data_IF_733578568411
#
_entry.id   IF_733578568411
#
_cell.length_a   1.000
_cell.length_b   1.000
_cell.length_c   1.000
_cell.angle_alpha   90.00
_cell.angle_beta   90.00
_cell.angle_gamma   90.00
#
_symmetry.space_group_name_H-M   'P 1'
#
loop_
_entity.id
_entity.type
_entity.pdbx_description
1 polymer ?
#
# COMPACT_ATOMS: atom_id res chain seq x y z
N UNK A 1 -61.98 -6.72 0.58
CA UNK A 1 -61.18 -6.04 1.28
C UNK A 1 -59.91 -6.65 1.20
N UNK A 2 -58.93 -6.02 0.60
CA UNK A 2 -57.49 -6.84 0.30
C UNK A 2 -56.52 -4.75 0.58
N UNK A 3 -56.92 -4.14 0.77
CA UNK A 3 -56.23 -2.48 0.44
C UNK A 3 -55.54 -1.86 1.25
N UNK A 4 -55.91 -1.86 2.51
CA UNK A 4 -54.36 -1.69 3.83
C UNK A 4 -53.20 -2.30 3.46
N UNK A 5 -52.99 -3.49 3.13
CA UNK A 5 -51.83 -4.06 3.30
C UNK A 5 -50.80 -3.74 1.74
N UNK A 6 -51.61 -3.58 1.10
CA UNK A 6 -50.76 -2.80 -0.31
C UNK A 6 -50.56 -1.44 -0.33
N UNK A 7 -51.22 -0.77 0.42
CA UNK A 7 -50.83 0.72 0.65
C UNK A 7 -49.47 1.16 1.80
N UNK A 8 -49.59 0.07 2.91
CA UNK A 8 -48.65 -0.14 3.85
C UNK A 8 -47.29 -0.70 2.90
N UNK A 9 -47.98 -1.51 2.06
CA UNK A 9 -46.38 -2.15 1.28
C UNK A 9 -45.72 -1.06 0.11
N UNK A 10 -46.74 -0.31 -0.17
CA UNK A 10 -46.44 0.94 -1.22
C UNK A 10 -45.90 1.88 -0.49
N UNK A 11 -46.08 2.60 0.56
CA UNK A 11 -45.67 3.48 1.48
C UNK A 11 -44.23 3.37 1.99
N UNK A 12 -43.98 1.65 2.19
CA UNK A 12 -42.61 1.54 3.56
C UNK A 12 -41.39 1.30 1.70
N UNK A 13 -42.30 0.75 0.70
CA UNK A 13 -40.82 0.88 -0.83
C UNK A 13 -40.72 2.23 -1.32
N UNK A 14 -41.71 3.04 -0.97
CA UNK A 14 -41.25 4.77 -1.35
C UNK A 14 -40.56 5.48 -0.13
N UNK A 15 -40.44 4.72 0.79
CA UNK A 15 -39.52 5.24 1.81
C UNK A 15 -38.42 4.86 1.77
N UNK A 16 -38.30 3.00 1.38
CA UNK A 16 -37.43 2.52 1.20
C UNK A 16 -36.23 3.55 0.12
N UNK A 17 -37.17 4.05 -0.86
CA UNK A 17 -36.05 4.38 -1.93
C UNK A 17 -35.89 5.52 -1.45
N UNK A 18 -36.37 6.24 -1.05
CA UNK A 18 -35.92 7.91 -0.29
C UNK A 18 -34.83 7.64 0.25
N UNK A 19 -34.90 6.89 1.28
CA UNK A 19 -33.67 6.78 2.48
C UNK A 19 -32.28 6.22 1.81
N UNK A 20 -32.95 5.18 0.96
CA UNK A 20 -31.77 4.79 0.46
C UNK A 20 -31.16 5.26 -0.65
N UNK A 21 -31.63 6.19 -1.36
CA UNK A 21 -31.07 7.67 -2.25
C UNK A 21 -30.22 8.94 -1.02
N UNK A 22 -30.59 8.89 0.14
CA UNK A 22 -29.83 9.80 0.92
C UNK A 22 -28.68 8.87 1.51
N UNK A 23 -28.83 7.45 2.02
CA UNK A 23 -27.70 6.59 2.13
C UNK A 23 -26.26 6.77 0.80
N UNK A 24 -26.96 6.67 -0.22
CA UNK A 24 -25.91 6.49 -1.03
C UNK A 24 -25.17 7.65 -1.42
N UNK A 25 -25.64 9.00 -1.11
CA UNK A 25 -25.50 10.32 -1.04
C UNK A 25 -24.17 10.49 -0.35
N UNK A 26 -24.68 10.01 1.26
CA UNK A 26 -23.91 10.24 2.22
C UNK A 26 -22.85 8.64 2.43
N UNK A 27 -22.82 8.04 1.96
CA UNK A 27 -21.33 6.72 1.90
C UNK A 27 -20.63 7.50 0.48
N UNK A 28 -21.47 7.98 -0.66
CA UNK A 28 -20.04 8.32 -1.32
C UNK A 28 -19.66 9.76 -1.10
N UNK A 29 -20.13 10.17 -0.05
CA UNK A 29 -19.54 11.45 0.07
C UNK A 29 -18.52 11.32 1.50
N UNK A 30 -18.20 10.51 2.12
CA UNK A 30 -17.91 9.94 3.23
C UNK A 30 -16.74 9.03 2.64
N UNK A 31 -16.93 8.56 1.11
CA UNK A 31 -15.70 7.80 0.29
C UNK A 31 -14.76 8.92 -0.25
N UNK A 32 -15.45 9.65 -0.90
CA UNK A 32 -14.68 10.87 -1.50
C UNK A 32 -14.05 11.63 -0.32
N UNK A 33 -14.46 11.84 0.26
CA UNK A 33 -14.27 12.94 1.78
C UNK A 33 -13.00 12.31 2.70
N UNK A 34 -12.90 10.85 2.77
CA UNK A 34 -11.94 10.77 3.67
C UNK A 34 -11.08 9.93 3.10
N UNK A 35 -11.32 9.51 1.78
CA UNK A 35 -10.77 8.34 0.67
C UNK A 35 -10.13 7.27 1.36
N UNK A 36 -11.50 6.96 2.01
CA UNK A 36 -11.83 5.24 2.60
C UNK A 36 -12.74 4.55 1.80
N UNK A 37 -12.42 3.02 1.35
CA UNK A 37 -13.57 1.96 0.64
C UNK A 37 -14.72 2.25 2.25
N UNK A 38 -16.18 2.54 1.28
CA UNK A 38 -17.35 2.60 2.09
C UNK A 38 -18.06 1.45 1.07
N UNK A 39 -18.98 0.76 2.51
CA UNK A 39 -19.66 -0.61 1.39
C UNK A 39 -20.63 -0.14 2.47
N UNK A 40 -21.94 0.38 1.57
CA UNK A 40 -23.58 0.49 1.74
C UNK A 40 -24.57 -0.84 1.56
N UNK A 41 -25.28 -1.07 2.74
CA UNK A 41 -25.85 -2.49 2.57
C UNK A 41 -27.71 -1.83 2.99
N UNK A 42 -28.44 -2.02 2.15
CA UNK A 42 -29.79 -1.73 2.73
C UNK A 42 -30.88 -2.55 2.21
N UNK A 43 -31.50 -2.99 3.25
CA UNK A 43 -32.25 -4.49 3.33
C UNK A 43 -34.01 -3.68 2.88
N UNK A 44 -34.53 -4.63 2.17
CA UNK A 44 -35.71 -4.04 1.52
C UNK A 44 -37.11 -4.23 2.27
N UNK A 45 -38.13 -3.76 2.17
CA UNK A 45 -39.17 -3.81 2.79
C UNK A 45 -39.91 -5.13 2.85
N UNK A 46 -40.54 -5.89 3.34
CA UNK A 46 -41.04 -7.30 2.91
C UNK A 46 -39.77 -8.18 3.14
N UNK A 47 -38.59 -8.71 3.21
CA UNK A 47 -37.85 -9.49 3.15
C UNK A 47 -37.07 -10.26 2.02
N UNK A 48 -37.32 -8.86 0.92
CA UNK A 48 -36.62 -9.12 -0.38
C UNK A 48 -35.31 -9.81 -0.70
N UNK A 49 -34.71 -9.03 0.34
CA UNK A 49 -33.07 -9.45 0.31
C UNK A 49 -32.30 -7.89 0.22
N UNK A 50 -31.60 -8.06 0.37
CA UNK A 50 -30.34 -6.75 0.77
C UNK A 50 -29.85 -6.38 -0.47
N UNK A 51 -29.43 -4.94 -1.12
CA UNK A 51 -28.75 -4.23 -1.99
C UNK A 51 -27.72 -3.82 -1.41
N UNK A 52 -26.42 -4.13 -2.27
CA UNK A 52 -24.97 -3.83 -2.12
C UNK A 52 -24.20 -2.97 -2.81
N UNK A 53 -24.10 -1.70 -2.26
CA UNK A 53 -23.13 -0.56 -3.29
C UNK A 53 -21.68 -0.95 -2.54
N UNK A 54 -20.89 -0.26 -3.39
CA UNK A 54 -19.36 -0.33 -3.09
C UNK A 54 -18.97 0.67 -3.54
N UNK A 55 -18.22 1.71 -2.42
CA UNK A 55 -17.72 3.20 -3.00
C UNK A 55 -16.07 3.05 -2.68
N UNK A 56 -15.55 3.46 -3.53
CA UNK A 56 -13.95 3.32 -3.39
C UNK A 56 -13.52 4.84 -3.18
N UNK A 57 -12.79 4.91 -2.33
CA UNK A 57 -12.10 5.99 -1.61
C UNK A 57 -10.75 6.59 -2.10
N UNK A 58 -10.37 6.94 -3.03
CA UNK A 58 -9.29 7.26 -3.64
C UNK A 58 -8.94 8.62 -2.88
N UNK A 59 -7.60 8.14 -2.07
CA UNK A 59 -7.12 8.78 -1.28
C UNK A 59 -6.48 9.77 -2.18
N UNK A 60 -6.53 11.30 -1.89
CA UNK A 60 -5.84 12.45 -2.78
C UNK A 60 -4.53 12.16 -3.46
N UNK A 61 -3.68 11.66 -2.79
CA UNK A 61 -2.50 10.77 -2.89
C UNK A 61 -2.55 9.67 -3.98
N UNK A 62 -3.71 9.17 -3.59
CA UNK A 62 -3.62 8.01 -4.77
C UNK A 62 -3.92 8.74 -6.57
N UNK A 63 -4.87 9.59 -5.69
CA UNK A 63 -5.19 10.95 -6.95
C UNK A 63 -4.21 11.13 -7.79
N UNK A 64 -3.11 11.98 -6.80
CA UNK A 64 -1.97 12.76 -7.45
C UNK A 64 -1.40 12.03 -7.78
N UNK A 65 -0.75 10.66 -7.12
CA UNK A 65 0.27 9.52 -7.68
C UNK A 65 0.15 9.22 -9.27
N UNK A 66 -1.22 8.74 -8.90
CA UNK A 66 -1.78 8.06 -11.02
C UNK A 66 -2.10 9.29 -11.48
N UNK A 67 -1.84 10.64 -11.17
CA UNK A 67 -1.79 12.00 -12.42
C UNK A 67 -0.26 11.85 -12.80
N UNK A 68 0.77 11.72 -11.88
CA UNK A 68 1.67 12.04 -11.77
C UNK A 68 2.40 10.84 -12.99
N UNK A 69 1.99 9.39 -12.60
CA UNK A 69 2.28 8.20 -13.38
C UNK A 69 2.20 8.84 -14.89
N UNK A 70 0.91 9.24 -15.20
CA UNK A 70 0.15 9.38 -16.48
C UNK A 70 0.50 10.52 -16.76
N UNK A 71 1.17 11.59 -16.51
CA UNK A 71 1.74 12.58 -16.95
C UNK A 71 3.49 12.05 -17.60
N UNK A 72 4.74 11.20 -16.36
CA UNK A 72 5.58 10.91 -16.47
C UNK A 72 5.44 9.88 -17.85
N UNK A 73 4.58 8.92 -17.54
CA UNK A 73 4.22 7.70 -18.81
C UNK A 73 4.72 8.67 -20.30
N UNK A 74 3.62 9.91 -20.21
CA UNK A 74 3.30 10.40 -21.38
C UNK A 74 4.68 10.96 -21.93
N UNK A 75 5.33 11.99 -21.25
CA UNK A 75 6.77 12.48 -21.02
C UNK A 75 7.91 11.32 -21.20
N UNK A 76 8.36 10.39 -20.92
CA UNK A 76 8.62 8.92 -21.29
C UNK A 76 8.24 8.77 -23.00
N UNK A 77 7.05 8.44 -23.35
CA UNK A 77 6.51 8.24 -24.34
C UNK A 77 7.07 9.00 -25.90
N UNK A 78 6.95 10.07 -25.09
CA UNK A 78 7.79 11.55 -26.21
C UNK A 78 9.06 11.53 -26.11
N UNK A 79 9.94 11.15 -25.48
CA UNK A 79 11.59 10.89 -25.67
C UNK A 79 11.93 10.40 -26.95
N UNK A 80 12.76 11.11 -27.36
CA UNK A 80 13.64 10.84 -28.92
C UNK A 80 14.45 10.00 -28.14
N UNK A 81 15.08 8.97 -29.08
CA UNK A 81 16.29 7.92 -29.14
C UNK A 81 17.52 8.67 -28.58
N UNK A 82 17.98 10.12 -29.08
CA UNK A 82 18.99 10.50 -28.34
C UNK A 82 19.06 11.23 -26.97
N UNK A 83 17.84 12.12 -26.53
CA UNK A 83 17.40 11.88 -25.14
C UNK A 83 17.21 10.56 -24.59
N UNK A 84 16.88 9.38 -24.79
CA UNK A 84 17.26 8.15 -23.98
C UNK A 84 18.00 7.59 -24.29
N UNK A 85 19.31 8.01 -24.98
CA UNK A 85 20.72 7.83 -24.97
C UNK A 85 21.57 8.44 -23.77
N UNK A 86 20.80 9.97 -23.58
CA UNK A 86 21.73 10.87 -23.36
C UNK A 86 21.74 10.13 -21.18
N UNK A 87 20.03 10.24 -21.42
CA UNK A 87 19.40 9.71 -19.66
C UNK A 87 19.94 8.36 -19.21
N UNK A 88 20.05 7.31 -20.60
CA UNK A 88 21.24 6.32 -20.48
C UNK A 88 22.63 6.59 -19.59
N UNK A 89 23.37 7.19 -20.27
CA UNK A 89 24.47 8.18 -20.08
C UNK A 89 24.34 8.43 -18.70
N UNK A 90 24.02 9.27 -18.47
CA UNK A 90 24.23 10.03 -17.05
C UNK A 90 23.44 9.06 -16.02
N UNK A 91 22.71 8.14 -15.89
CA UNK A 91 22.44 6.90 -15.46
C UNK A 91 23.90 6.13 -14.91
N UNK A 92 24.25 5.83 -15.99
CA UNK A 92 25.70 4.75 -15.78
C UNK A 92 26.80 5.46 -14.81
N UNK A 93 27.15 7.40 -14.92
CA UNK A 93 28.26 7.99 -14.37
C UNK A 93 27.72 7.73 -13.03
N UNK A 94 26.43 8.11 -12.69
CA UNK A 94 25.93 7.85 -11.29
C UNK A 94 26.27 7.12 -10.98
N UNK A 95 25.52 5.54 -10.97
CA UNK A 95 26.22 4.14 -10.62
C UNK A 95 27.56 4.36 -10.49
N UNK A 96 28.04 4.37 -11.37
CA UNK A 96 29.82 4.53 -11.04
C UNK A 96 30.27 5.11 -10.18
N UNK A 97 29.49 6.63 -9.49
CA UNK A 97 29.69 7.11 -8.46
C UNK A 97 29.42 6.53 -6.69
N UNK A 98 28.28 5.96 -7.25
CA UNK A 98 27.55 5.06 -6.20
C UNK A 98 28.70 3.88 -5.51
N UNK A 99 29.27 3.55 -6.87
CA UNK A 99 29.96 2.26 -6.95
C UNK A 99 30.93 2.20 -5.99
N UNK A 100 31.89 3.34 -6.42
CA UNK A 100 32.86 4.15 -5.99
C UNK A 100 32.54 4.40 -4.27
N UNK A 101 31.71 4.97 -4.06
CA UNK A 101 31.46 4.93 -2.51
C UNK A 101 31.15 4.32 -2.33
N UNK A 102 30.59 3.08 -2.46
CA UNK A 102 30.48 1.72 -2.02
C UNK A 102 32.04 1.13 -1.34
N UNK A 103 32.39 0.86 -2.57
CA UNK A 103 34.01 0.47 -2.34
C UNK A 103 35.01 1.07 -1.51
N UNK A 104 34.35 2.35 -1.47
CA UNK A 104 35.95 3.13 -0.32
C UNK A 104 35.13 3.10 1.41
N UNK A 105 33.97 3.24 1.36
CA UNK A 105 33.24 2.70 2.68
C UNK A 105 33.37 1.10 3.10
N UNK A 106 33.51 0.67 2.09
CA UNK A 106 34.23 -1.22 2.39
C UNK A 106 35.65 -1.41 2.62
N UNK A 107 35.83 -0.79 2.17
CA UNK A 107 37.58 -0.63 2.24
C UNK A 107 38.10 -0.32 3.48
N UNK A 108 36.73 1.28 3.90
CA UNK A 108 37.34 1.90 5.24
C UNK A 108 37.14 1.10 6.09
N UNK A 109 35.92 -0.03 6.16
CA UNK A 109 35.23 -1.31 7.37
C UNK A 109 35.93 -1.69 7.22
N UNK A 110 37.09 -2.36 5.57
CA UNK A 110 37.87 -3.53 6.19
C UNK A 110 38.87 -3.61 6.64
N UNK A 111 39.73 -1.79 6.71
CA UNK A 111 40.91 -2.02 7.76
C UNK A 111 40.63 -1.31 8.63
N UNK A 112 39.39 -1.68 9.36
CA UNK A 112 39.38 -2.37 11.11
C UNK A 112 39.24 -3.49 11.35
N UNK A 113 39.37 -4.54 10.55
CA UNK A 113 39.45 -5.84 10.81
C UNK A 113 40.64 -6.31 10.41
N UNK A 114 42.06 -6.86 11.48
CA UNK A 114 42.93 -7.63 11.15
C UNK A 114 44.18 -6.74 11.21
N UNK A 115 45.35 -6.55 11.93
CA UNK A 115 46.04 -7.97 12.18
C UNK A 115 45.76 -7.85 13.82
N UNK A 116 45.37 -8.66 14.80
CA UNK A 116 45.80 -9.30 16.07
C UNK A 116 45.47 -10.33 15.94
N UNK A 117 45.96 -11.02 15.09
CA UNK A 117 45.95 -12.50 15.31
C UNK A 117 47.60 -13.13 15.23
N UNK A 118 48.33 -12.48 16.22
CA UNK A 118 49.99 -12.99 16.26
C UNK A 118 50.34 -12.96 17.59
N UNK A 119 49.53 -13.59 18.92
CA UNK A 119 50.02 -13.51 20.09
C UNK A 119 48.85 -14.31 20.85
N UNK A 120 49.33 -15.47 21.19
CA UNK A 120 49.39 -16.45 21.89
C UNK A 120 49.43 -17.84 21.66
N UNK A 121 50.86 -18.82 21.66
CA UNK A 121 50.67 -20.02 21.79
C UNK A 121 50.69 -19.94 23.14
N UNK A 122 49.36 -20.87 23.31
CA UNK A 122 49.88 -21.74 24.97
C UNK A 122 48.14 -22.66 25.12
N UNK A 123 48.06 -23.83 25.29
CA UNK A 123 46.68 -24.71 25.31
C UNK A 123 46.37 -24.58 26.48
N UNK A 124 44.56 -24.43 26.76
CA UNK A 124 44.27 -24.38 27.90
C UNK A 124 42.48 -24.66 27.43
N UNK A 125 42.14 -25.53 27.83
CA UNK A 125 40.40 -26.19 27.58
C UNK A 125 39.45 -25.26 28.72
N UNK A 126 38.25 -24.92 28.04
CA UNK A 126 37.40 -24.29 28.82
C UNK A 126 35.72 -24.38 28.16
N UNK A 127 34.96 -25.17 28.84
CA UNK A 127 33.34 -25.81 28.51
C UNK A 127 33.05 -24.06 28.20
N UNK A 128 32.00 -24.13 27.18
CA UNK A 128 31.10 -22.89 27.08
C UNK A 128 29.92 -23.02 26.79
N UNK A 129 29.14 -23.50 27.65
CA UNK A 129 27.66 -23.37 27.84
C UNK A 129 27.00 -23.10 26.93
N UNK A 130 26.32 -23.59 26.09
CA UNK A 130 25.36 -23.25 25.20
C UNK A 130 23.56 -23.03 25.65
N UNK A 131 22.92 -22.08 26.59
CA UNK A 131 22.26 -21.86 26.57
C UNK A 131 21.26 -21.43 25.54
N UNK A 132 20.29 -22.55 24.41
CA UNK A 132 19.47 -21.99 24.07
C UNK A 132 18.10 -22.34 24.85
N UNK A 133 17.26 -21.37 24.92
CA UNK A 133 16.08 -21.34 25.58
C UNK A 133 14.70 -21.35 24.93
N UNK A 134 14.68 -22.43 24.38
CA UNK A 134 13.19 -22.61 23.30
C UNK A 134 12.04 -22.50 24.32
N UNK A 135 11.12 -21.47 23.91
CA UNK A 135 9.91 -21.08 24.37
C UNK A 135 9.08 -22.28 23.89
N UNK A 136 7.74 -22.97 24.54
CA UNK A 136 6.83 -23.63 23.79
C UNK A 136 6.17 -22.71 24.42
N UNK A 137 5.00 -21.97 24.10
CA UNK A 137 3.26 -21.50 23.77
C UNK A 137 2.35 -22.43 23.94
N UNK A 138 1.46 -22.68 25.08
CA UNK A 138 0.57 -23.71 24.87
C UNK A 138 -0.85 -22.87 24.81
#
# INVERSE_FOLDING_TARGET
>A
MATGASLQRQEAEALFEAKHGELLAEARGVALEFGVDVRAVAFRPGGGGAVHHEFVGATRDARVVRRIRRAVARDVSAMGMEEVAEHERQLGIMRAVVARALQAKAAAGGAKRAPEQQQEAAPGGGAGDSKIRMIIID
#
